data_IF_633978182364
#
_entry.id   IF_633978182364
#
_cell.length_a   1.000
_cell.length_b   1.000
_cell.length_c   1.000
_cell.angle_alpha   90.00
_cell.angle_beta   90.00
_cell.angle_gamma   90.00
#
_symmetry.space_group_name_H-M   'P 1'
#
loop_
_entity.id
_entity.type
_entity.pdbx_description
1 polymer ?
#
# COMPACT_ATOMS: atom_id res chain seq x y z
N UNK A 1 -2.88 4.29 -0.66
CA UNK A 1 -1.59 3.60 -1.04
C UNK A 1 -1.30 3.94 -2.78
N UNK A 2 -0.55 4.57 -3.40
CA UNK A 2 -0.70 3.83 -4.89
C UNK A 2 0.47 4.41 -5.30
N UNK A 3 0.95 3.42 -6.46
CA UNK A 3 2.25 2.66 -6.31
C UNK A 3 2.08 3.28 -7.84
N UNK A 4 2.96 4.42 -8.55
CA UNK A 4 2.71 4.34 -9.73
C UNK A 4 4.32 3.82 -10.62
N UNK A 5 4.01 3.65 -11.97
CA UNK A 5 4.31 2.80 -12.75
C UNK A 5 5.93 3.75 -13.52
N UNK A 6 6.95 4.34 -13.40
CA UNK A 6 7.78 4.80 -14.38
C UNK A 6 9.44 4.13 -14.81
N UNK A 7 9.81 4.98 -15.46
CA UNK A 7 11.70 4.45 -15.46
C UNK A 7 12.19 4.03 -14.40
N UNK A 8 11.79 5.20 -12.73
CA UNK A 8 12.63 5.28 -11.63
C UNK A 8 11.05 4.76 -10.49
N UNK A 9 10.62 4.40 -10.81
CA UNK A 9 8.97 4.25 -10.07
C UNK A 9 8.19 3.32 -9.90
N UNK A 10 7.86 2.22 -9.32
CA UNK A 10 7.96 2.44 -7.67
C UNK A 10 9.38 2.64 -7.47
N UNK A 11 10.10 3.20 -6.37
CA UNK A 11 10.85 3.00 -5.19
C UNK A 11 11.36 1.92 -4.49
N UNK A 12 12.42 1.11 -4.17
CA UNK A 12 12.26 0.21 -2.81
C UNK A 12 11.60 0.78 -1.77
N UNK A 13 11.83 2.10 -1.45
CA UNK A 13 11.37 2.63 -0.28
C UNK A 13 10.12 3.14 -0.55
N UNK A 14 9.29 3.73 -1.47
CA UNK A 14 7.81 3.83 -1.62
C UNK A 14 7.18 2.34 -1.68
N UNK A 15 7.83 1.43 -2.39
CA UNK A 15 7.12 0.08 -1.71
C UNK A 15 6.94 -0.66 0.09
N UNK A 16 7.82 0.17 0.38
CA UNK A 16 8.39 -0.78 1.79
C UNK A 16 7.39 0.79 2.49
N UNK A 17 7.38 2.03 2.54
CA UNK A 17 6.43 2.37 3.35
C UNK A 17 5.00 2.44 3.21
N UNK A 18 4.64 1.64 1.56
CA UNK A 18 3.46 1.63 1.05
C UNK A 18 2.74 0.06 2.27
N UNK A 19 3.62 -0.76 2.55
CA UNK A 19 3.52 -1.82 2.62
C UNK A 19 3.32 -2.00 3.83
N UNK A 20 4.11 -0.52 4.79
CA UNK A 20 3.97 -0.50 6.18
C UNK A 20 2.36 -0.17 6.54
N UNK A 21 1.78 1.15 5.84
CA UNK A 21 1.37 1.32 5.75
C UNK A 21 0.27 0.57 5.89
N UNK A 22 -0.40 -0.08 5.17
CA UNK A 22 -1.53 -0.95 4.85
C UNK A 22 -1.14 -2.01 5.59
N UNK A 23 0.41 -2.80 6.52
CA UNK A 23 0.01 -3.72 7.31
C UNK A 23 -1.07 -3.00 8.52
N UNK A 24 -0.41 -1.37 8.89
CA UNK A 24 -0.85 -1.23 10.18
C UNK A 24 -2.54 -0.97 10.12
N UNK A 25 -2.69 -0.15 8.94
CA UNK A 25 -3.93 -0.21 8.96
C UNK A 25 -5.43 -1.62 8.84
N UNK A 26 -4.38 -2.60 8.81
CA UNK A 26 -5.17 -4.33 8.87
C UNK A 26 -5.03 -4.76 9.88
N UNK A 27 -3.79 -4.25 10.50
CA UNK A 27 -3.32 -4.67 12.04
C UNK A 27 -5.03 -4.01 12.90
N UNK A 28 -4.94 -2.96 12.93
CA UNK A 28 -6.05 -1.93 13.71
C UNK A 28 -7.73 -2.14 13.20
N UNK A 29 -7.78 -2.53 11.83
CA UNK A 29 -8.87 -2.82 11.47
C UNK A 29 -9.47 -4.34 12.40
N UNK A 30 -8.22 -5.55 12.11
CA UNK A 30 -8.64 -6.75 13.00
C UNK A 30 -8.34 -6.37 14.13
N UNK A 31 -8.07 -5.47 15.28
CA UNK A 31 -8.48 -5.07 16.51
C UNK A 31 -9.55 -5.18 16.84
N UNK A 32 -9.90 -4.17 16.06
CA UNK A 32 -11.42 -3.73 15.90
C UNK A 32 -12.81 -4.46 15.48
N UNK A 33 -12.70 -5.85 14.88
CA UNK A 33 -13.09 -6.61 14.40
C UNK A 33 -13.77 -6.51 13.04
N UNK A 34 -13.19 -5.27 11.91
CA UNK A 34 -13.33 -4.54 10.97
C UNK A 34 -12.88 -5.68 9.89
N UNK A 35 -12.88 -6.00 8.99
CA UNK A 35 -12.48 -7.05 7.79
C UNK A 35 -11.16 -6.27 7.27
N UNK A 36 -10.18 -5.83 7.05
CA UNK A 36 -9.51 -4.88 6.01
C UNK A 36 -9.38 -5.62 5.38
N UNK A 37 -9.76 -4.27 3.75
CA UNK A 37 -9.23 -4.70 2.68
C UNK A 37 -8.74 -4.14 1.86
N UNK A 38 -7.08 -4.78 1.79
CA UNK A 38 -5.82 -4.05 1.30
C UNK A 38 -5.79 -3.87 -0.11
N UNK A 39 -5.83 -2.88 -0.57
CA UNK A 39 -5.46 -2.74 -1.82
C UNK A 39 -4.45 -1.74 -2.04
N UNK A 40 -3.08 -2.50 -2.98
CA UNK A 40 -2.37 -1.75 -3.50
C UNK A 40 -2.79 -1.51 -4.77
N UNK A 41 -3.41 0.06 -4.82
CA UNK A 41 -3.65 0.27 -5.97
C UNK A 41 -2.04 0.47 -6.78
N UNK A 42 -1.95 0.31 -8.37
CA UNK A 42 -1.01 -0.08 -9.36
C UNK A 42 -1.31 0.72 -10.02
N UNK A 43 -0.99 2.31 -10.17
CA UNK A 43 -1.68 3.50 -11.63
C UNK A 43 -0.18 2.81 -12.38
N UNK A 44 -1.12 2.74 -13.64
CA UNK A 44 -0.24 2.63 -15.48
C UNK A 44 -0.35 3.87 -15.89
N UNK A 45 0.50 4.51 -14.98
CA UNK A 45 0.43 6.10 -15.65
C UNK A 45 1.67 6.05 -16.11
N UNK A 46 1.70 6.29 -17.39
CA UNK A 46 2.72 6.30 -18.56
C UNK A 46 3.42 7.53 -18.92
#
# INVERSE_FOLDING_TARGET
CVLKISEHTPSHLAILENANVLARYASICQQNGIVPIVEPEILPDG
#
